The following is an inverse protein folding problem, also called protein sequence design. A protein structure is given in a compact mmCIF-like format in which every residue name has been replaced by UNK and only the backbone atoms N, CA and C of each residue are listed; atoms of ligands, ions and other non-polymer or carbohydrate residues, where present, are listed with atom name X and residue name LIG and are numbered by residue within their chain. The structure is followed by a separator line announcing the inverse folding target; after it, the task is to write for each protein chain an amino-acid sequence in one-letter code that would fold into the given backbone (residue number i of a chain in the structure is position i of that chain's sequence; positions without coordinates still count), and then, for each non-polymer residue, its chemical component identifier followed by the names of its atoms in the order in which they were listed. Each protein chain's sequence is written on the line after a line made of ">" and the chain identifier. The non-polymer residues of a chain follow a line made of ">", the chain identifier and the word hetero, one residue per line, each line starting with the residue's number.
data_IF_670055642006
#
_entry.id   IF_670055642006
#
_cell.length_a   1.000
_cell.length_b   1.000
_cell.length_c   1.000
_cell.angle_alpha   90.00
_cell.angle_beta   90.00
_cell.angle_gamma   90.00
#
_symmetry.space_group_name_H-M   'P 1'
#
loop_
_entity.id
_entity.type
_entity.pdbx_description
1 polymer ?
#
# COMPACT_ATOMS: atom_id res chain seq x y z
N UNK A 1 46.69 -11.95 -7.47
CA UNK A 1 46.39 -10.30 -8.21
C UNK A 1 47.11 -9.45 -7.86
N UNK A 2 47.64 -8.79 -8.78
CA UNK A 2 48.33 -7.82 -8.42
C UNK A 2 48.03 -6.80 -7.55
N UNK A 3 48.98 -6.11 -7.06
CA UNK A 3 48.36 -5.01 -5.85
C UNK A 3 47.75 -3.89 -6.41
N UNK A 4 48.37 -3.43 -7.55
CA UNK A 4 47.29 -2.56 -7.61
C UNK A 4 46.00 -2.90 -8.20
N UNK A 5 45.86 -4.09 -8.85
CA UNK A 5 44.10 -4.46 -8.71
C UNK A 5 42.97 -4.16 -7.81
N UNK A 6 43.55 -4.38 -6.54
CA UNK A 6 43.18 -4.36 -5.18
C UNK A 6 43.07 -2.98 -4.76
N UNK A 7 43.51 -1.92 -5.50
CA UNK A 7 43.69 -0.23 -5.12
C UNK A 7 42.40 0.21 -5.95
N UNK A 8 42.53 -0.44 -7.19
CA UNK A 8 41.88 0.43 -7.91
C UNK A 8 40.18 -0.30 -8.11
N UNK A 9 40.29 -1.20 -7.57
CA UNK A 9 38.80 -2.05 -6.55
C UNK A 9 38.50 -1.45 -5.58
N UNK A 10 39.49 -0.93 -4.48
CA UNK A 10 38.77 -0.44 -2.83
C UNK A 10 38.58 1.64 -3.52
N UNK A 11 39.23 1.97 -4.92
CA UNK A 11 39.14 3.61 -4.78
C UNK A 11 37.41 3.74 -5.85
N UNK A 12 37.49 2.21 -6.60
CA UNK A 12 35.94 2.33 -7.21
C UNK A 12 34.84 2.07 -6.43
N UNK A 13 35.13 1.21 -5.18
CA UNK A 13 34.41 1.39 -4.38
C UNK A 13 34.03 2.55 -3.65
N UNK A 14 34.83 2.91 -3.00
CA UNK A 14 34.50 4.35 -2.50
C UNK A 14 34.12 5.24 -2.95
N UNK A 15 34.12 5.47 -4.47
CA UNK A 15 33.60 6.29 -5.58
C UNK A 15 32.08 6.18 -5.25
N UNK A 16 32.30 4.23 -5.41
CA UNK A 16 30.64 3.99 -5.41
C UNK A 16 29.86 4.82 -4.46
N UNK A 17 30.29 4.19 -3.30
CA UNK A 17 29.66 4.56 -1.83
C UNK A 17 29.35 6.19 -1.83
N UNK A 18 30.36 7.27 -2.28
CA UNK A 18 30.46 8.31 -2.08
C UNK A 18 29.11 8.98 -3.10
N UNK A 19 28.66 8.49 -4.64
CA UNK A 19 28.07 8.64 -5.28
C UNK A 19 26.90 8.33 -4.79
N UNK A 20 26.89 6.79 -4.31
CA UNK A 20 25.59 6.43 -3.66
C UNK A 20 25.13 7.69 -2.61
N UNK A 21 26.04 7.90 -1.43
CA UNK A 21 25.50 8.93 -0.88
C UNK A 21 24.86 10.76 -1.05
N UNK A 22 25.60 10.37 -2.12
CA UNK A 22 24.93 11.70 -2.85
C UNK A 22 23.55 11.66 -3.72
N UNK A 23 22.99 10.88 -3.56
CA UNK A 23 21.87 10.57 -3.82
C UNK A 23 20.35 11.01 -3.63
N UNK A 24 19.68 12.60 -4.22
CA UNK A 24 18.89 12.33 -3.42
C UNK A 24 17.41 12.38 -3.65
N UNK A 25 16.87 12.07 -3.15
CA UNK A 25 15.51 11.50 -3.40
C UNK A 25 14.33 13.01 -4.11
N UNK A 26 13.42 13.13 -4.72
CA UNK A 26 12.95 13.72 -5.97
C UNK A 26 11.21 13.90 -5.67
N UNK A 27 10.92 14.42 -5.45
CA UNK A 27 9.14 14.57 -5.70
C UNK A 27 9.24 15.30 -7.42
N UNK A 28 10.13 15.79 -8.77
CA UNK A 28 10.02 16.29 -9.73
C UNK A 28 11.01 15.61 -10.61
N UNK A 29 10.47 14.14 -11.02
CA UNK A 29 10.68 13.31 -12.12
C UNK A 29 9.95 13.25 -12.60
N UNK A 30 9.80 12.37 -14.09
CA UNK A 30 8.95 11.74 -14.82
C UNK A 30 8.43 10.59 -14.31
N UNK A 31 7.51 10.38 -13.68
CA UNK A 31 6.73 9.86 -12.88
C UNK A 31 6.12 9.22 -13.98
N UNK A 32 5.62 7.58 -13.36
CA UNK A 32 4.80 6.61 -13.82
C UNK A 32 3.34 6.91 -14.16
N UNK A 33 2.17 7.05 -14.57
CA UNK A 33 0.91 7.26 -14.47
C UNK A 33 0.36 7.21 -12.81
N UNK A 34 0.17 6.01 -12.64
CA UNK A 34 0.11 5.65 -11.49
C UNK A 34 0.69 5.96 -9.99
N UNK A 35 1.36 6.55 -10.06
CA UNK A 35 2.18 7.33 -8.95
C UNK A 35 2.45 8.67 -9.55
N UNK A 36 2.03 9.26 -10.13
CA UNK A 36 2.79 10.75 -11.23
C UNK A 36 2.38 11.99 -9.94
N UNK A 37 1.05 11.93 -9.28
CA UNK A 37 0.76 12.97 -8.27
C UNK A 37 1.18 12.22 -6.93
N UNK A 38 1.03 13.06 -6.00
CA UNK A 38 1.36 12.58 -4.51
C UNK A 38 0.31 13.35 -3.52
N UNK A 39 -0.04 12.37 -2.90
CA UNK A 39 -1.60 12.86 -2.02
C UNK A 39 -1.18 13.72 -1.13
N UNK A 40 -2.11 14.73 -1.23
CA UNK A 40 -1.98 15.81 0.24
C UNK A 40 -3.26 15.70 1.18
N UNK A 41 -3.59 16.09 2.24
CA UNK A 41 -4.64 15.90 2.90
C UNK A 41 -4.53 17.06 3.89
N UNK A 42 -5.89 17.76 4.31
CA UNK A 42 -6.33 18.78 5.34
C UNK A 42 -6.86 17.96 6.36
N UNK A 43 -7.42 18.35 7.64
CA UNK A 43 -7.92 17.97 8.37
C UNK A 43 -8.73 19.28 9.53
N UNK A 44 -9.88 19.09 9.18
CA UNK A 44 -10.71 20.04 10.32
C UNK A 44 -12.22 19.46 10.66
N UNK A 45 -11.34 19.23 12.38
CA UNK A 45 -12.29 18.25 13.13
C UNK A 45 -11.92 16.79 12.63
N UNK A 46 -13.47 16.60 12.36
CA UNK A 46 -13.41 15.15 11.99
C UNK A 46 -13.75 15.43 10.09
N UNK A 47 -13.33 15.93 9.62
CA UNK A 47 -13.65 16.14 8.50
C UNK A 47 -11.83 16.12 7.45
N UNK A 48 -12.16 15.36 6.67
CA UNK A 48 -11.04 14.98 6.19
C UNK A 48 -10.54 15.13 4.43
N UNK A 49 -10.27 16.45 4.17
CA UNK A 49 -10.21 16.69 2.51
C UNK A 49 -8.89 16.20 2.09
N UNK A 50 -8.98 15.49 0.82
CA UNK A 50 -7.86 14.47 0.21
C UNK A 50 -7.97 15.21 -1.29
N UNK A 51 -6.69 15.47 -1.60
CA UNK A 51 -6.09 15.68 -3.06
C UNK A 51 -5.57 15.00 -3.62
N UNK A 52 -5.56 14.71 -5.09
CA UNK A 52 -5.17 13.72 -6.07
C UNK A 52 -5.45 12.40 -5.39
N UNK A 53 -6.95 11.91 -5.50
CA UNK A 53 -7.28 10.31 -5.03
C UNK A 53 -6.95 9.82 -6.27
N UNK A 54 -6.29 8.43 -6.40
CA UNK A 54 -6.69 7.96 -7.54
C UNK A 54 -7.81 7.01 -8.14
N UNK A 55 -8.17 6.78 -9.09
CA UNK A 55 -9.35 6.78 -9.58
C UNK A 55 -9.56 5.84 -10.89
N UNK A 56 -8.25 5.84 -11.94
CA UNK A 56 -7.84 5.33 -12.68
C UNK A 56 -8.77 3.90 -13.00
N UNK A 57 -9.62 3.76 -14.31
CA UNK A 57 -10.10 2.85 -15.17
C UNK A 57 -9.48 2.04 -15.68
N UNK A 58 -9.12 0.95 -15.56
CA UNK A 58 -8.34 -0.31 -16.48
C UNK A 58 -9.03 -1.02 -17.43
N UNK A 59 -8.36 -1.17 -18.59
CA UNK A 59 -8.49 -1.95 -19.11
C UNK A 59 -7.48 -3.16 -19.53
N UNK A 60 -6.12 -3.34 -19.50
CA UNK A 60 -4.55 -3.38 -19.17
C UNK A 60 -4.06 -2.91 -18.99
N UNK A 61 -2.77 -3.82 -18.58
CA UNK A 61 -1.86 -2.96 -18.01
C UNK A 61 -0.70 -1.98 -18.22
N UNK A 62 -1.49 -1.57 -19.50
CA UNK A 62 -1.03 -0.42 -20.78
C UNK A 62 -1.93 0.22 -21.15
N UNK A 63 -3.49 -0.42 -20.93
CA UNK A 63 -4.45 1.03 -21.42
C UNK A 63 -5.71 1.25 -20.27
N UNK A 64 -5.26 2.38 -20.13
CA UNK A 64 -6.11 3.28 -18.62
C UNK A 64 -6.49 4.29 -19.13
N UNK A 65 -7.54 4.83 -18.70
CA UNK A 65 -8.29 5.87 -18.30
C UNK A 65 -7.34 6.61 -17.27
N UNK A 66 -6.89 7.83 -17.12
CA UNK A 66 -6.08 7.91 -15.97
C UNK A 66 -7.17 9.39 -15.17
N UNK A 67 -7.52 8.79 -14.03
CA UNK A 67 -8.37 9.97 -13.15
C UNK A 67 -7.47 10.20 -12.05
N UNK A 68 -7.83 11.53 -11.50
CA UNK A 68 -7.88 11.87 -10.49
C UNK A 68 -8.86 12.81 -9.82
N UNK A 69 -8.70 12.69 -8.56
CA UNK A 69 -10.28 14.06 -7.49
C UNK A 69 -9.95 14.00 -6.64
N UNK A 70 -10.52 15.39 -6.04
CA UNK A 70 -10.23 15.60 -4.73
C UNK A 70 -11.57 15.03 -4.27
N UNK A 71 -11.36 14.60 -2.88
CA UNK A 71 -12.84 14.27 -2.00
C UNK A 71 -12.44 14.74 -0.37
N UNK A 72 -13.82 15.06 0.32
CA UNK A 72 -13.86 14.74 1.58
C UNK A 72 -14.61 13.56 2.36
N UNK A 73 -14.17 13.64 3.49
CA UNK A 73 -14.36 11.99 4.39
C UNK A 73 -14.41 12.59 5.64
N UNK A 74 -15.59 12.53 6.41
CA UNK A 74 -15.88 12.50 7.57
C UNK A 74 -15.39 11.18 8.99
N UNK A 75 -14.29 11.25 9.77
CA UNK A 75 -14.08 10.60 10.01
C UNK A 75 -14.76 9.93 11.20
N UNK A 76 -16.09 10.88 11.51
CA UNK A 76 -17.19 10.12 12.78
C UNK A 76 -18.13 9.26 11.64
N UNK A 77 -17.81 9.19 10.06
CA UNK A 77 -18.64 8.23 9.36
C UNK A 77 -17.89 7.27 9.24
N UNK A 78 -16.63 6.57 10.13
CA UNK A 78 -15.27 5.56 9.42
C UNK A 78 -16.28 4.64 9.97
N UNK A 79 -16.45 3.31 9.34
CA UNK A 79 -16.85 2.21 10.13
C UNK A 79 -16.45 0.62 10.00
N UNK A 80 -15.09 0.64 9.04
CA UNK A 80 -14.65 -0.12 8.77
C UNK A 80 -13.13 -0.06 8.55
N UNK A 81 -12.01 -1.18 9.17
CA UNK A 81 -10.91 -0.60 7.88
C UNK A 81 -10.87 -2.52 7.85
N UNK A 82 -10.20 -2.30 6.45
CA UNK A 82 -10.03 -4.01 5.67
C UNK A 82 -8.34 -3.54 5.48
N UNK A 83 -8.04 -5.20 5.78
CA UNK A 83 -6.20 -5.23 5.16
C UNK A 83 -6.53 -6.35 3.74
N UNK A 84 -6.06 -5.35 2.53
CA UNK A 84 -5.94 -5.64 1.56
C UNK A 84 -4.31 -6.75 1.03
N UNK A 85 -4.56 -7.97 0.66
CA UNK A 85 -3.22 -8.58 0.63
C UNK A 85 -3.30 -8.71 -0.80
N UNK A 86 -2.17 -8.57 -2.30
CA UNK A 86 -1.83 -9.35 -3.54
C UNK A 86 -0.65 -9.83 -3.55
N UNK A 87 -0.86 -10.94 -3.98
CA UNK A 87 0.23 -11.97 -4.41
C UNK A 87 0.61 -12.32 -5.78
N UNK A 88 1.96 -11.82 -6.22
CA UNK A 88 2.49 -11.96 -7.94
C UNK A 88 3.65 -12.81 -7.42
N UNK A 89 4.30 -13.11 -6.13
CA UNK A 89 5.80 -13.57 -6.31
C UNK A 89 5.49 -15.10 -4.83
N UNK A 90 4.79 -15.89 -5.30
CA UNK A 90 4.55 -16.58 -4.11
C UNK A 90 3.83 -16.54 -3.34
N UNK A 91 3.95 -17.28 -2.17
CA UNK A 91 3.02 -17.50 -0.73
C UNK A 91 3.79 -16.18 0.17
N UNK A 92 5.47 -16.32 -0.15
CA UNK A 92 5.69 -15.37 1.22
C UNK A 92 5.17 -13.54 1.56
N UNK A 93 5.53 -13.29 -0.06
CA UNK A 93 5.13 -11.64 -0.27
C UNK A 93 4.50 -11.40 -1.00
N UNK A 94 3.52 -10.28 -0.14
CA UNK A 94 2.26 -9.58 -0.45
C UNK A 94 2.45 -8.09 -0.33
N UNK A 95 1.80 -7.80 -0.89
CA UNK A 95 1.18 -6.09 -1.39
C UNK A 95 0.71 -5.80 -0.08
N UNK A 96 0.27 -5.11 0.56
CA UNK A 96 -0.27 -4.80 1.97
C UNK A 96 -0.89 -3.27 1.17
N UNK A 97 -1.86 -3.58 1.05
CA UNK A 97 -2.74 -1.97 0.85
C UNK A 97 -3.95 -2.46 2.69
N UNK A 98 -4.39 -1.06 2.32
CA UNK A 98 -5.59 -1.16 3.96
C UNK A 98 -6.93 0.19 3.48
N UNK A 99 -7.76 -0.62 3.50
CA UNK A 99 -8.84 0.00 2.89
C UNK A 99 -9.69 0.44 3.61
N UNK A 100 -10.37 1.86 4.04
CA UNK A 100 -11.54 2.42 4.94
C UNK A 100 -12.57 2.59 4.38
N UNK A 101 -13.48 2.33 5.02
CA UNK A 101 -14.82 2.33 4.59
C UNK A 101 -16.12 2.62 5.90
N UNK A 102 -16.71 4.14 4.69
CA UNK A 102 -17.75 4.94 5.47
C UNK A 102 -18.95 3.99 5.63
N UNK A 103 -19.89 4.71 6.62
CA UNK A 103 -20.94 4.16 6.54
C UNK A 103 -22.15 5.07 5.61
N UNK A 104 -21.66 5.51 4.73
CA UNK A 104 -22.25 5.55 3.35
C UNK A 104 -22.34 4.65 1.78
N UNK A 105 -21.23 3.87 2.70
CA UNK A 105 -20.70 2.64 1.44
C UNK A 105 -20.02 2.91 0.65
N UNK A 106 -18.74 4.46 0.86
CA UNK A 106 -17.80 4.12 -0.11
C UNK A 106 -16.81 3.84 0.94
N UNK A 107 -15.36 3.63 0.37
CA UNK A 107 -14.26 3.06 0.51
C UNK A 107 -13.06 3.55 -0.33
N UNK A 108 -12.06 3.94 0.89
CA UNK A 108 -11.04 4.52 0.37
C UNK A 108 -9.75 3.26 0.46
N UNK A 109 -8.71 3.14 -0.26
CA UNK A 109 -8.05 2.56 -0.13
C UNK A 109 -6.69 2.75 -0.06
N UNK A 110 -5.68 3.10 0.98
CA UNK A 110 -4.22 3.53 1.25
C UNK A 110 -3.24 2.51 0.64
N UNK A 111 -2.57 3.01 -0.22
CA UNK A 111 -1.31 1.74 -0.53
C UNK A 111 0.08 2.74 -0.18
N UNK A 112 1.09 1.93 0.18
CA UNK A 112 2.33 2.45 0.34
C UNK A 112 3.17 1.46 -0.99
N UNK A 113 3.53 2.89 -2.12
CA UNK A 113 3.90 2.63 -3.21
C UNK A 113 5.46 2.78 -3.71
N UNK A 114 6.06 1.89 -4.46
CA UNK A 114 7.27 2.19 -4.67
C UNK A 114 6.77 3.81 -5.88
N UNK A 115 7.28 4.89 -6.23
CA UNK A 115 7.68 5.76 -6.87
C UNK A 115 8.48 5.69 -8.05
N UNK A 116 8.09 4.81 -9.46
CA UNK A 116 8.95 4.79 -10.32
C UNK A 116 8.80 5.85 -11.88
N UNK A 117 9.81 5.52 -11.67
CA UNK A 117 9.78 6.72 -13.40
C UNK A 117 9.15 5.73 -14.30
N UNK A 118 9.17 6.93 -15.54
CA UNK A 118 8.35 6.29 -16.47
C UNK A 118 9.68 5.17 -17.51
N UNK A 119 8.54 4.39 -17.50
CA UNK A 119 9.43 2.74 -18.20
C UNK A 119 10.68 1.97 -17.08
N UNK A 120 10.40 2.38 -15.96
CA UNK A 120 11.57 1.48 -15.05
C UNK A 120 10.47 0.15 -14.45
N UNK A 121 10.73 -0.71 -14.82
CA UNK A 121 10.46 -2.12 -13.98
C UNK A 121 10.27 -2.20 -12.81
N UNK A 122 9.81 -3.00 -11.97
CA UNK A 122 10.04 -3.34 -10.75
C UNK A 122 11.04 -3.93 -10.28
N UNK A 123 11.60 -3.80 -9.40
CA UNK A 123 12.86 -4.66 -9.26
C UNK A 123 12.75 -4.73 -7.06
N UNK A 124 12.66 -6.09 -6.94
CA UNK A 124 12.82 -6.39 -5.52
C UNK A 124 14.61 -6.11 -4.76
N UNK A 125 15.04 -6.08 -5.87
CA UNK A 125 16.99 -6.22 -5.43
C UNK A 125 16.98 -4.68 -5.57
N UNK A 126 16.23 -4.08 -6.49
CA UNK A 126 16.55 -1.83 -6.83
C UNK A 126 16.30 -1.61 -5.78
N UNK A 127 15.08 -2.44 -4.79
CA UNK A 127 14.46 -1.77 -3.35
C UNK A 127 16.04 -1.52 -2.68
N UNK A 128 16.45 -2.59 -2.72
CA UNK A 128 17.72 -2.36 -1.54
C UNK A 128 19.01 -0.85 -2.20
N UNK A 129 18.24 -0.69 -3.14
CA UNK A 129 19.75 -0.12 -3.39
C UNK A 129 19.05 1.70 -4.24
N UNK A 130 18.45 2.40 -3.27
CA UNK A 130 18.34 3.49 -2.86
C UNK A 130 17.84 3.97 -4.70
N UNK A 131 16.69 3.23 -5.62
CA UNK A 131 15.96 2.63 -6.57
C UNK A 131 14.86 3.83 -6.99
N UNK A 132 14.02 3.79 -6.10
CA UNK A 132 12.33 3.90 -6.16
C UNK A 132 12.26 4.93 -4.74
N UNK A 133 11.70 6.00 -5.18
CA UNK A 133 11.10 6.94 -4.22
C UNK A 133 9.95 6.23 -3.50
N UNK A 134 9.36 6.46 -2.30
CA UNK A 134 8.82 6.12 -1.15
C UNK A 134 7.16 7.19 -2.21
N UNK A 135 6.20 6.73 -2.47
CA UNK A 135 4.97 7.14 -2.51
C UNK A 135 3.82 6.75 -1.54
N UNK A 136 2.86 7.28 -1.10
CA UNK A 136 1.89 7.04 -0.52
C UNK A 136 0.55 7.43 -1.25
N UNK A 137 -0.39 6.22 -1.58
CA UNK A 137 -1.56 6.64 -2.61
C UNK A 137 -2.76 6.27 -2.40
N UNK A 138 -3.47 7.27 -1.55
CA UNK A 138 -4.90 7.05 -1.77
C UNK A 138 -5.75 6.65 -3.16
N UNK A 139 -6.71 5.73 -3.30
CA UNK A 139 -7.53 5.61 -4.25
C UNK A 139 -8.63 4.07 -4.48
N UNK A 140 -9.68 4.77 -4.80
CA UNK A 140 -10.96 4.05 -5.11
C UNK A 140 -10.12 2.74 -5.18
N UNK A 141 -11.37 1.44 -4.54
CA UNK A 141 -11.04 0.26 -4.44
C UNK A 141 -11.03 -0.42 -6.18
N UNK A 142 -12.28 0.22 -6.83
CA UNK A 142 -12.31 -0.25 -8.46
C UNK A 142 -11.27 0.01 -9.20
N UNK A 143 -10.17 0.52 -8.56
CA UNK A 143 -8.63 1.15 -9.53
C UNK A 143 -7.88 0.45 -8.59
N UNK A 144 -6.94 0.39 -7.61
CA UNK A 144 -6.40 -0.19 -6.70
C UNK A 144 -6.55 -1.62 -7.00
N UNK A 145 -7.42 -2.38 -6.18
CA UNK A 145 -7.58 -3.76 -6.18
C UNK A 145 -8.04 -4.47 -7.78
N UNK A 146 -9.17 -3.56 -8.18
CA UNK A 146 -9.24 -4.28 -9.79
C UNK A 146 -7.63 -4.69 -10.90
N UNK A 147 -7.27 -3.49 -10.73
CA UNK A 147 -5.70 -3.63 -11.74
C UNK A 147 -4.75 -4.81 -11.01
N UNK A 148 -4.91 -5.17 -10.03
CA UNK A 148 -4.24 -6.53 -9.55
C UNK A 148 -5.19 -8.08 -10.01
N UNK A 149 -6.15 -7.52 -9.67
CA UNK A 149 -6.63 -8.91 -10.02
C UNK A 149 -7.36 -9.50 -11.15
N UNK A 150 -7.33 -8.39 -11.78
CA UNK A 150 -8.06 -8.36 -13.32
C UNK A 150 -6.25 -8.01 -14.20
N UNK A 151 -6.33 -6.95 -15.14
CA UNK A 151 -5.71 -6.97 -16.01
C UNK A 151 -4.00 -7.28 -14.99
N UNK A 152 -3.39 -7.33 -13.71
CA UNK A 152 -2.03 -8.17 -13.29
C UNK A 152 -2.19 -9.42 -13.50
N UNK A 153 -3.27 -10.17 -13.03
CA UNK A 153 -4.02 -11.41 -12.41
C UNK A 153 -3.48 -12.17 -11.71
N UNK A 154 -3.21 -11.03 -10.70
CA UNK A 154 -2.29 -11.77 -8.85
C UNK A 154 -3.51 -11.61 -8.15
N UNK A 155 -3.53 -12.59 -7.46
CA UNK A 155 -4.09 -12.88 -5.85
C UNK A 155 -4.21 -12.23 -5.18
N UNK A 156 -5.95 -11.53 -4.92
CA UNK A 156 -6.50 -10.73 -4.11
C UNK A 156 -7.12 -11.10 -3.04
N UNK A 157 -6.64 -10.45 -1.58
CA UNK A 157 -7.85 -11.25 -0.48
C UNK A 157 -7.80 -10.09 0.01
N UNK A 158 -9.18 -9.72 0.85
CA UNK A 158 -9.52 -8.28 1.77
C UNK A 158 -10.04 -9.30 3.04
N UNK A 159 -9.16 -8.93 4.25
CA UNK A 159 -9.39 -9.38 5.44
C UNK A 159 -9.43 -7.90 6.46
N UNK A 160 -11.43 -8.34 6.89
CA UNK A 160 -11.78 -7.55 7.88
C UNK A 160 -10.69 -6.90 9.13
N UNK A 161 -10.59 -5.82 9.53
CA UNK A 161 -9.77 -6.08 10.50
C UNK A 161 -10.50 -5.70 11.93
N UNK A 162 -9.81 -6.50 12.82
CA UNK A 162 -10.79 -5.63 13.84
C UNK A 162 -9.92 -4.50 15.26
N UNK A 163 -10.95 -3.45 14.48
CA UNK A 163 -9.75 -2.41 15.19
C UNK A 163 -11.23 -1.29 15.73
N UNK A 164 -11.04 -1.21 17.61
CA UNK A 164 -11.33 0.07 17.44
C UNK A 164 -12.07 1.16 16.72
N UNK A 165 -12.46 2.33 16.79
CA UNK A 165 -12.94 3.45 16.31
C UNK A 165 -12.09 4.27 16.69
N UNK A 166 -11.47 4.85 17.98
CA UNK A 166 -10.28 5.64 17.72
C UNK A 166 -9.07 5.13 16.92
N UNK A 167 -8.96 4.08 16.93
CA UNK A 167 -7.31 3.57 16.42
C UNK A 167 -8.02 3.43 14.60
N UNK A 168 -8.95 2.67 14.38
CA UNK A 168 -9.55 3.69 12.53
C UNK A 168 -9.12 5.02 12.51
N UNK A 169 -9.69 5.89 13.31
CA UNK A 169 -9.40 7.79 12.83
C UNK A 169 -7.98 7.81 13.22
N UNK A 170 -7.07 7.23 13.98
CA UNK A 170 -5.99 7.46 14.28
C UNK A 170 -4.62 6.62 13.02
N UNK A 171 -5.37 5.73 12.65
CA UNK A 171 -4.68 4.75 11.34
C UNK A 171 -4.98 6.27 10.21
N UNK A 172 -6.02 6.20 9.99
CA UNK A 172 -6.18 7.13 8.81
C UNK A 172 -5.65 8.65 8.96
N UNK A 173 -5.78 9.24 9.91
CA UNK A 173 -4.85 10.23 10.13
C UNK A 173 -3.41 10.31 10.09
N UNK A 174 -2.95 9.00 10.31
CA UNK A 174 -1.37 8.55 10.47
C UNK A 174 -1.20 8.55 8.95
N UNK A 175 -1.88 7.98 7.64
CA UNK A 175 -1.64 8.07 6.67
C UNK A 175 -1.59 9.27 6.10
N UNK A 176 -2.62 9.98 6.06
CA UNK A 176 -2.26 11.77 5.87
C UNK A 176 -1.45 12.33 6.29
N UNK A 177 -0.96 12.22 7.35
CA UNK A 177 0.16 12.30 7.65
C UNK A 177 1.70 12.56 7.61
N UNK A 178 1.65 10.62 6.72
CA UNK A 178 3.03 10.51 6.29
C UNK A 178 3.00 10.70 5.11
N UNK A 179 1.51 10.88 3.77
CA UNK A 179 1.05 11.54 2.52
C UNK A 179 1.94 13.08 2.34
N UNK A 180 1.28 13.71 3.68
CA UNK A 180 1.75 15.49 3.46
C UNK A 180 3.75 15.51 3.34
N UNK A 181 4.03 14.39 4.72
CA UNK A 181 5.25 14.61 4.71
C UNK A 181 6.13 14.36 3.68
N UNK A 182 5.93 12.85 3.15
CA UNK A 182 5.89 12.61 1.56
C UNK A 182 6.37 13.72 0.49
N UNK A 183 5.19 14.66 0.75
CA UNK A 183 4.57 15.74 -0.37
C UNK A 183 5.69 16.52 0.06
N UNK A 184 6.05 17.23 1.02
CA UNK A 184 7.20 17.72 1.46
C UNK A 184 8.49 17.38 0.91
N UNK A 185 8.46 16.57 1.92
CA UNK A 185 9.81 15.97 2.26
C UNK A 185 10.27 14.33 1.58
N UNK A 186 10.51 14.18 0.05
CA UNK A 186 10.82 13.27 -0.69
C UNK A 186 11.70 12.44 -0.17
N UNK A 187 11.54 10.57 0.04
CA UNK A 187 12.32 9.73 0.85
C UNK A 187 12.33 8.78 0.11
N UNK A 188 13.59 7.96 -0.71
CA UNK A 188 13.99 6.38 -1.00
C UNK A 188 12.94 4.98 0.10
N UNK A 189 12.19 4.48 -1.06
CA UNK A 189 11.81 3.35 -0.41
C UNK A 189 12.99 2.54 -0.20
N UNK A 190 12.52 1.93 0.80
CA UNK A 190 13.57 0.92 1.47
C UNK A 190 12.73 -0.72 1.95
N UNK A 191 13.79 -1.07 0.80
CA UNK A 191 12.79 -2.73 0.93
C UNK A 191 12.69 -3.46 2.08
N UNK A 192 13.64 -2.83 2.93
CA UNK A 192 14.09 -4.00 4.69
C UNK A 192 13.03 -3.04 5.33
N UNK A 193 13.06 -1.87 5.45
CA UNK A 193 12.80 -0.51 6.56
C UNK A 193 12.28 0.45 6.10
N UNK A 194 11.61 0.24 5.23
CA UNK A 194 10.40 1.35 4.94
C UNK A 194 9.82 0.44 3.26
N UNK A 195 8.94 -0.83 3.63
CA UNK A 195 8.05 -1.32 2.69
C UNK A 195 6.59 -1.24 3.17
N UNK A 196 6.08 -1.77 2.30
CA UNK A 196 4.32 -1.24 2.22
C UNK A 196 3.50 -2.09 3.57
N UNK A 197 4.60 -2.97 3.97
CA UNK A 197 4.14 -3.73 5.17
C UNK A 197 4.57 -3.54 6.44
N UNK A 198 5.83 -2.42 6.89
CA UNK A 198 6.69 -1.88 7.90
C UNK A 198 6.48 -0.65 8.04
N UNK A 199 5.60 -0.20 7.52
CA UNK A 199 5.43 1.70 7.32
C UNK A 199 4.20 1.15 7.94
N UNK A 200 3.15 0.56 7.52
CA UNK A 200 1.80 0.30 7.81
C UNK A 200 1.85 -0.24 9.59
N UNK A 201 2.78 -0.98 9.72
CA UNK A 201 2.81 -1.79 10.94
C UNK A 201 3.35 -0.39 11.73
N UNK A 202 4.21 0.32 11.67
CA UNK A 202 5.02 1.84 12.17
C UNK A 202 3.69 3.01 12.63
N UNK A 203 2.75 2.64 11.94
CA UNK A 203 1.44 3.27 11.81
C UNK A 203 0.69 2.88 12.96
N UNK A 204 0.43 1.56 12.78
CA UNK A 204 -0.34 0.84 13.67
C UNK A 204 0.16 0.62 15.17
N UNK A 205 0.88 0.09 15.29
CA UNK A 205 1.62 -0.21 16.88
C UNK A 205 1.80 1.21 18.04
N UNK A 206 1.56 2.01 17.41
CA UNK A 206 1.41 2.95 19.05
C UNK A 206 0.26 3.43 18.89
N UNK A 207 -1.08 2.71 17.95
CA UNK A 207 -2.28 2.48 18.31
C UNK A 207 -2.75 1.12 19.23
N UNK A 208 -1.79 0.27 19.04
CA UNK A 208 -2.64 -1.32 19.38
C UNK A 208 -1.35 -1.55 20.54
N UNK A 209 -1.52 -1.14 21.71
CA UNK A 209 -0.46 -1.48 22.79
C UNK A 209 0.18 -3.40 22.75
N UNK A 210 1.14 -3.10 22.90
CA UNK A 210 1.43 -4.97 23.35
C UNK A 210 1.96 -5.29 21.71
N UNK A 211 1.78 -5.45 20.38
CA UNK A 211 2.21 -5.26 19.41
C UNK A 211 3.46 -5.49 19.56
N UNK A 212 3.38 -6.91 18.77
CA UNK A 212 5.10 -7.67 18.60
C UNK A 212 5.63 -7.47 17.48
N UNK A 213 6.98 -6.83 17.09
CA UNK A 213 7.71 -7.01 15.69
C UNK A 213 7.94 -8.67 15.66
N UNK A 214 7.33 -9.00 14.45
CA UNK A 214 7.57 -10.62 13.55
C UNK A 214 8.08 -10.22 12.22
N UNK A 215 8.76 -11.71 12.07
CA UNK A 215 9.50 -12.12 10.93
C UNK A 215 7.97 -11.57 9.76
N UNK A 216 7.18 -11.76 10.11
CA UNK A 216 5.66 -11.89 9.49
C UNK A 216 5.42 -10.62 9.07
N UNK A 217 6.45 -9.85 9.39
CA UNK A 217 6.12 -8.27 9.03
C UNK A 217 7.42 -7.71 7.57
N UNK A 218 8.38 -8.80 7.53
CA UNK A 218 9.05 -8.97 6.25
C UNK A 218 8.26 -9.68 5.58
N UNK A 219 7.87 -11.28 5.50
CA UNK A 219 7.24 -11.81 5.02
C UNK A 219 5.83 -11.49 5.12
N UNK A 220 5.07 -10.50 4.28
CA UNK A 220 4.07 -10.20 4.58
C UNK A 220 2.62 -11.12 4.05
N UNK A 221 3.16 -12.06 3.32
CA UNK A 221 2.09 -13.28 2.66
C UNK A 221 1.84 -14.09 3.73
N UNK A 222 2.04 -13.93 5.10
CA UNK A 222 1.84 -14.39 6.47
C UNK A 222 1.50 -13.12 7.60
N UNK A 223 0.99 -11.83 6.57
CA UNK A 223 0.06 -11.39 7.71
C UNK A 223 -1.22 -11.44 8.23
N UNK A 224 -1.61 -12.51 7.60
CA UNK A 224 -3.29 -13.42 8.27
C UNK A 224 -3.13 -13.88 9.50
N UNK A 225 -1.97 -14.52 9.84
CA UNK A 225 -1.77 -15.31 10.60
C UNK A 225 -1.11 -14.42 11.64
N UNK A 226 -0.11 -13.34 11.30
CA UNK A 226 0.17 -12.31 12.43
C UNK A 226 -1.01 -11.54 12.99
N UNK A 227 -1.76 -11.07 12.50
CA UNK A 227 -3.33 -10.64 12.77
C UNK A 227 -4.02 -11.75 13.37
N UNK A 228 -4.20 -12.79 12.99
CA UNK A 228 -5.02 -13.72 13.92
C UNK A 228 -4.47 -14.18 15.60
N UNK A 229 -3.50 -14.29 15.62
CA UNK A 229 -2.55 -14.37 16.62
C UNK A 229 -2.47 -13.02 17.66
N UNK A 230 -2.84 -12.02 17.14
CA UNK A 230 -2.56 -10.92 18.08
C UNK A 230 -4.65 -10.16 18.30
N UNK A 231 -5.39 -11.19 17.49
CA UNK A 231 -6.78 -10.59 17.69
C UNK A 231 -7.37 -9.91 17.04
N UNK A 232 -6.31 -9.21 15.87
CA UNK A 232 -6.89 -8.66 14.70
C UNK A 232 -7.70 -8.94 13.61
N UNK A 233 -8.09 -10.39 13.81
CA UNK A 233 -8.80 -11.17 12.76
C UNK A 233 -9.87 -11.79 13.70
N UNK A 234 -10.97 -12.30 13.10
CA UNK A 234 -11.88 -13.24 13.56
C UNK A 234 -11.69 -14.40 14.35
N UNK A 235 -11.59 -14.72 15.62
CA UNK A 235 -10.57 -15.91 16.13
C UNK A 235 -11.78 -17.07 16.38
N UNK A 236 -13.38 -16.21 16.30
CA UNK A 236 -14.02 -17.77 16.43
C UNK A 236 -14.67 -18.25 15.40
N UNK A 237 -13.56 -18.32 13.74
CA UNK A 237 -13.48 -19.09 13.05
C UNK A 237 -12.00 -19.32 12.56
N UNK A 238 -12.05 -20.76 12.14
CA UNK A 238 -10.64 -21.08 11.73
C UNK A 238 -9.87 -20.18 10.85
N UNK A 239 -8.47 -20.15 10.58
CA UNK A 239 -7.61 -18.74 9.92
C UNK A 239 -7.98 -19.33 8.14
N UNK A 240 -8.07 -20.74 8.23
CA UNK A 240 -8.56 -21.30 6.49
C UNK A 240 -9.45 -20.80 6.13
N UNK A 241 -10.68 -21.17 7.06
CA UNK A 241 -12.01 -20.18 6.61
C UNK A 241 -12.34 -18.73 6.64
N UNK A 242 -11.20 -18.12 6.80
CA UNK A 242 -11.14 -16.73 6.74
C UNK A 242 -10.49 -16.59 6.09
N UNK A 243 -9.61 -17.27 5.10
CA UNK A 243 -8.38 -16.88 4.32
C UNK A 243 -9.62 -17.42 2.36
N UNK A 244 -10.22 -18.68 2.87
CA UNK A 244 -11.18 -18.91 1.96
C UNK A 244 -12.18 -17.77 1.72
N UNK A 245 -12.72 -17.24 2.56
CA UNK A 245 -13.82 -16.03 2.82
C UNK A 245 -12.96 -14.60 2.02
N UNK A 246 -11.93 -14.38 2.67
CA UNK A 246 -10.98 -13.31 2.06
C UNK A 246 -10.69 -13.21 0.45
N UNK A 247 -10.88 -14.48 -0.38
CA UNK A 247 -10.50 -14.38 -1.52
C UNK A 247 -11.23 -13.56 -2.19
N UNK A 248 -10.93 -12.30 -2.57
CA UNK A 248 -11.69 -11.38 -3.38
C UNK A 248 -11.66 -12.00 -4.96
N UNK A 249 -10.52 -12.27 -5.51
CA UNK A 249 -9.69 -12.36 -6.73
C UNK A 249 -10.64 -12.54 -8.32
N UNK A 250 -11.39 -13.44 -7.81
CA UNK A 250 -13.05 -13.33 -8.89
C UNK A 250 -13.28 -12.38 -8.86
N UNK A 251 -13.96 -11.72 -7.96
CA UNK A 251 -15.26 -10.46 -7.61
C UNK A 251 -14.43 -9.33 -8.08
N UNK A 252 -13.27 -9.48 -7.85
CA UNK A 252 -12.01 -8.27 -8.36
C UNK A 252 -11.79 -7.69 -9.55
N UNK A 253 -11.36 -9.04 -10.15
CA UNK A 253 -11.24 -9.45 -11.49
C UNK A 253 -12.21 -8.57 -12.81
N UNK A 254 -13.28 -8.76 -12.27
CA UNK A 254 -14.27 -8.16 -13.39
C UNK A 254 -14.50 -6.52 -12.79
N UNK A 255 -14.29 -5.68 -14.16
CA UNK A 255 -14.97 -4.41 -14.01
C UNK A 255 -16.00 -3.84 -13.55
N UNK A 256 -16.20 -2.71 -12.83
CA UNK A 256 -17.61 -2.14 -12.61
C UNK A 256 -17.95 -0.67 -12.90
N UNK A 257 -18.95 -0.44 -13.15
CA UNK A 257 -19.29 0.95 -13.13
C UNK A 257 -18.92 1.82 -12.34
N UNK A 258 -19.62 1.79 -11.14
CA UNK A 258 -19.03 2.42 -9.63
C UNK A 258 -17.82 2.28 -9.03
N UNK A 259 -17.36 3.03 -7.75
CA UNK A 259 -16.60 2.58 -6.91
C UNK A 259 -17.57 1.60 -5.93
N UNK A 260 -18.55 2.12 -5.79
CA UNK A 260 -19.24 1.41 -4.38
C UNK A 260 -19.95 0.30 -4.62
N UNK A 261 -20.31 0.17 -6.51
CA UNK A 261 -20.95 -1.11 -6.94
C UNK A 261 -19.85 -2.46 -6.91
N UNK A 262 -18.16 -2.09 -7.22
CA UNK A 262 -17.46 -2.61 -7.19
C UNK A 262 -16.86 -2.85 -5.31
N UNK A 263 -17.22 -1.87 -4.31
CA UNK A 263 -16.51 -2.47 -3.42
C UNK A 263 -17.80 -3.22 -2.82
N UNK A 264 -19.07 -3.04 -2.67
CA UNK A 264 -19.74 -3.95 -2.77
C UNK A 264 -19.84 -5.14 -3.07
N UNK A 265 -19.47 -5.16 -4.35
CA UNK A 265 -19.38 -7.04 -4.80
C UNK A 265 -17.95 -7.67 -4.28
N UNK A 266 -16.57 -6.94 -4.08
CA UNK A 266 -16.03 -7.45 -3.55
C UNK A 266 -16.74 -8.08 -1.73
N UNK A 267 -17.13 -7.58 -1.13
CA UNK A 267 -18.10 -7.81 0.09
C UNK A 267 -19.21 -8.91 -0.55
N UNK A 268 -19.71 -9.36 -1.01
CA UNK A 268 -20.69 -10.28 -1.33
C UNK A 268 -20.55 -11.42 -0.65
N UNK A 269 -21.16 -12.48 0.55
CA UNK A 269 -20.73 -13.63 0.82
C UNK A 269 -20.60 -14.71 -0.27
N UNK A 270 -19.64 -15.70 -0.50
CA UNK A 270 -19.67 -17.08 -1.22
C UNK A 270 -20.74 -17.88 -0.53
N UNK A 271 -21.63 -18.50 -1.54
CA UNK A 271 -22.14 -19.36 -1.59
C UNK A 271 -21.67 -20.95 -1.18
#
# INVERSE_FOLDING_TARGET
>A
MPRWTLALLAIAAVLAVLWWLSLKPSNHRDWADEVSRTLRGSVQGSLVTLHDIRDFDWRSETDYTARWHDDVYDLDDLSSVDMALSYWMGPAIAHTLVSFGFTDGRHLAFSVEIRKERGEAFSSLGGFFKQFELSIVAAQERDILHVRAGPRGEQVFLYPVRMPAQARHALFLSYVARANRLADEPRFYHTLTANCTTLVYDMVRPLVPGLPLDVRLILSGYLPEYLYSHGGLDTSLPLETLRARANITRLAAERADSAEAFSRRIRTPRE
#
